data_IF_829946789278
#
_entry.id   IF_829946789278
#
_cell.length_a   1.000
_cell.length_b   1.000
_cell.length_c   1.000
_cell.angle_alpha   90.00
_cell.angle_beta   90.00
_cell.angle_gamma   90.00
#
_symmetry.space_group_name_H-M   'P 1'
#
loop_
_entity.id
_entity.type
_entity.pdbx_description
1 polymer ?
#
# COMPACT_ATOMS: atom_id res chain seq x y z
N UNK A 1 -44.91 0.49 86.75
CA UNK A 1 -45.75 0.48 86.06
C UNK A 1 -45.95 1.17 84.57
N UNK A 2 -45.92 1.01 83.61
CA UNK A 2 -46.07 1.02 82.26
C UNK A 2 -45.17 0.37 81.06
N UNK A 3 -45.10 -0.52 80.81
CA UNK A 3 -44.80 -1.25 79.54
C UNK A 3 -45.07 -0.33 78.10
N UNK A 4 -43.80 0.22 77.72
CA UNK A 4 -43.40 0.95 76.27
C UNK A 4 -43.00 -0.32 75.47
N UNK A 5 -43.43 -1.27 74.18
CA UNK A 5 -43.30 -1.52 73.32
C UNK A 5 -42.59 -0.74 72.32
N UNK A 6 -41.33 -1.24 72.37
CA UNK A 6 -40.49 -0.66 70.41
C UNK A 6 -40.78 -1.85 69.63
N UNK A 7 -41.47 -1.40 68.89
CA UNK A 7 -41.57 -1.77 67.40
C UNK A 7 -40.02 -1.75 66.64
N UNK A 8 -39.37 -2.26 66.10
CA UNK A 8 -38.70 -2.33 65.27
C UNK A 8 -39.32 -2.74 64.04
N UNK A 9 -39.25 -1.30 63.05
CA UNK A 9 -38.92 -1.79 61.55
C UNK A 9 -37.84 -2.01 60.85
N UNK A 10 -37.82 -3.38 60.22
CA UNK A 10 -36.62 -3.69 59.78
C UNK A 10 -36.46 -3.43 58.04
N UNK A 11 -35.66 -2.13 58.01
CA UNK A 11 -36.21 -1.07 56.22
C UNK A 11 -35.15 -2.55 55.25
N UNK A 12 -35.69 -3.39 54.78
CA UNK A 12 -34.55 -3.96 53.78
C UNK A 12 -34.35 -3.12 52.64
N UNK A 13 -33.07 -2.57 52.46
CA UNK A 13 -32.62 -1.69 51.43
C UNK A 13 -32.02 -2.68 50.43
N UNK A 14 -33.17 -2.73 49.38
CA UNK A 14 -32.55 -3.32 47.97
C UNK A 14 -31.83 -2.42 47.10
N UNK A 15 -30.15 -2.30 47.91
CA UNK A 15 -29.49 -1.44 46.51
C UNK A 15 -29.40 -2.44 45.04
N UNK A 16 -30.06 -1.88 43.99
CA UNK A 16 -30.25 -2.12 42.81
C UNK A 16 -28.11 -1.45 42.32
N UNK A 17 -27.74 -2.38 42.14
CA UNK A 17 -26.43 -1.98 41.43
C UNK A 17 -26.91 -2.28 40.14
N UNK A 18 -26.66 -1.15 39.47
CA UNK A 18 -26.64 -0.81 38.13
C UNK A 18 -24.97 -0.71 37.69
N UNK A 19 -25.00 -2.32 37.04
CA UNK A 19 -24.07 -2.86 36.38
C UNK A 19 -24.49 -1.63 35.39
N UNK A 20 -23.39 -0.28 35.28
CA UNK A 20 -23.26 0.30 33.66
C UNK A 20 -22.39 -0.44 33.10
N UNK A 21 -22.63 -1.33 32.01
CA UNK A 21 -22.24 -2.01 31.29
C UNK A 21 -21.08 -0.78 30.01
N UNK A 22 -19.98 -0.27 30.60
CA UNK A 22 -19.49 0.59 29.66
C UNK A 22 -19.26 -0.06 28.48
N UNK A 23 -20.10 0.20 27.17
CA UNK A 23 -19.57 -0.25 25.76
C UNK A 23 -18.01 0.38 25.36
N UNK A 24 -17.26 -0.69 25.63
CA UNK A 24 -16.05 -0.32 24.93
C UNK A 24 -16.01 0.12 24.09
N UNK A 25 -15.87 1.17 23.44
CA UNK A 25 -15.77 1.86 21.92
C UNK A 25 -14.28 1.46 22.00
N UNK A 26 -14.51 0.31 20.38
CA UNK A 26 -13.35 0.24 20.25
C UNK A 26 -12.13 1.07 19.65
N UNK A 27 -11.46 1.75 20.69
CA UNK A 27 -10.63 3.05 20.58
C UNK A 27 -9.56 2.40 19.66
N UNK A 28 -9.22 3.34 18.14
CA UNK A 28 -8.08 2.71 17.42
C UNK A 28 -6.96 2.83 18.04
N UNK A 29 -6.38 1.69 17.83
CA UNK A 29 -5.10 1.56 18.63
C UNK A 29 -4.24 2.72 18.41
N UNK A 30 -3.01 3.30 19.31
CA UNK A 30 -2.46 4.19 19.39
C UNK A 30 -1.06 3.77 18.48
N UNK A 31 -0.47 4.13 17.88
CA UNK A 31 0.29 4.47 16.89
C UNK A 31 1.71 4.73 17.63
N UNK A 32 2.98 3.44 17.72
CA UNK A 32 3.91 3.52 18.73
C UNK A 32 5.08 4.76 18.37
N UNK A 33 5.79 5.33 18.96
CA UNK A 33 6.71 6.18 18.83
C UNK A 33 7.82 6.11 17.87
N UNK A 34 7.95 6.66 16.84
CA UNK A 34 8.80 6.10 16.07
C UNK A 34 9.73 7.31 15.81
N UNK A 35 11.36 7.53 16.02
CA UNK A 35 12.25 8.09 15.97
C UNK A 35 12.50 8.53 14.44
N UNK A 36 11.57 9.73 13.63
CA UNK A 36 11.60 9.80 12.12
C UNK A 36 11.05 11.14 11.81
N UNK A 37 11.53 11.32 10.78
CA UNK A 37 10.96 12.68 10.42
C UNK A 37 9.65 12.54 9.69
N UNK A 38 9.50 11.72 8.70
CA UNK A 38 8.33 11.09 8.42
C UNK A 38 7.96 9.83 8.88
N UNK A 39 6.96 9.22 8.66
CA UNK A 39 6.58 7.68 8.41
C UNK A 39 5.12 7.36 7.93
N UNK A 40 4.92 6.50 7.53
CA UNK A 40 3.73 5.53 7.09
C UNK A 40 3.55 3.92 7.01
N UNK A 41 2.65 3.76 7.76
CA UNK A 41 2.64 2.30 7.72
C UNK A 41 1.06 2.16 7.25
N UNK A 42 0.84 1.47 6.16
CA UNK A 42 0.09 1.28 5.07
C UNK A 42 -0.23 -0.49 4.96
N UNK A 43 -1.15 -0.70 5.04
CA UNK A 43 -1.84 -1.91 4.19
C UNK A 43 -2.24 -2.13 3.29
N UNK A 44 -1.15 -2.74 2.46
CA UNK A 44 -1.64 -2.93 1.20
C UNK A 44 -2.63 -3.67 0.52
N UNK A 45 -2.86 -4.67 1.53
CA UNK A 45 -3.72 -5.65 1.03
C UNK A 45 -5.46 -5.08 1.69
N UNK A 46 -5.43 -4.14 2.68
CA UNK A 46 -6.77 -3.36 3.20
C UNK A 46 -7.02 -2.14 2.09
N UNK A 47 -5.75 -1.53 1.89
CA UNK A 47 -5.60 -0.27 1.29
C UNK A 47 -6.18 0.50 2.02
N UNK A 48 -5.23 0.60 3.46
CA UNK A 48 -5.46 1.46 4.09
C UNK A 48 -4.12 2.19 5.27
N UNK A 49 -4.37 3.38 5.52
CA UNK A 49 -3.23 4.22 6.62
C UNK A 49 -3.56 3.85 8.03
N UNK A 50 -2.79 2.63 8.46
CA UNK A 50 -2.73 1.90 9.85
C UNK A 50 -2.08 3.37 11.01
N UNK A 51 -0.64 4.19 10.30
CA UNK A 51 0.42 5.08 11.25
C UNK A 51 0.49 5.68 10.02
N UNK A 52 0.76 7.67 10.45
CA UNK A 52 1.28 8.39 10.09
C UNK A 52 1.74 9.31 10.78
N UNK A 53 3.07 10.06 9.85
CA UNK A 53 3.67 11.21 10.83
C UNK A 53 3.95 11.81 9.53
N UNK A 54 3.55 13.37 9.23
CA UNK A 54 4.30 14.92 8.31
C UNK A 54 4.12 13.61 6.74
N UNK A 55 3.06 13.10 6.32
CA UNK A 55 3.46 11.62 5.22
C UNK A 55 3.57 12.73 4.03
N UNK A 56 3.11 14.10 4.14
CA UNK A 56 3.13 15.01 3.15
C UNK A 56 4.27 15.87 3.01
N UNK A 57 5.17 15.95 3.99
CA UNK A 57 6.15 17.07 3.99
C UNK A 57 7.41 15.83 3.08
N UNK A 58 7.76 17.38 2.00
CA UNK A 58 8.71 17.31 1.23
C UNK A 58 10.20 16.69 2.09
N UNK A 59 11.00 15.85 1.06
CA UNK A 59 11.86 15.21 1.55
C UNK A 59 12.80 14.66 0.02
N UNK A 60 14.11 14.57 0.30
CA UNK A 60 14.84 13.86 -0.81
C UNK A 60 14.66 12.41 -0.59
N UNK A 61 14.81 12.01 -1.63
CA UNK A 61 14.26 10.56 -1.83
C UNK A 61 15.60 9.79 -2.02
N UNK A 62 16.83 10.02 -2.40
CA UNK A 62 18.08 9.36 -1.94
C UNK A 62 17.74 8.67 -2.86
N UNK A 63 18.16 6.89 -2.68
CA UNK A 63 18.57 6.05 -3.40
C UNK A 63 16.74 5.23 -3.29
N UNK A 64 15.94 6.07 -2.89
CA UNK A 64 14.48 5.68 -2.81
C UNK A 64 14.17 5.55 -4.18
N UNK A 65 14.41 6.60 -4.86
CA UNK A 65 14.37 6.99 -6.95
C UNK A 65 14.64 5.99 -6.97
N UNK A 66 15.81 5.11 -7.23
CA UNK A 66 15.34 3.83 -7.65
C UNK A 66 14.41 2.90 -8.02
N UNK A 67 13.56 2.98 -7.00
CA UNK A 67 12.20 2.06 -7.11
C UNK A 67 11.24 2.59 -8.35
N UNK A 68 11.28 3.96 -8.69
CA UNK A 68 11.22 4.87 -10.14
C UNK A 68 11.98 4.04 -11.98
N UNK A 69 13.24 4.50 -10.75
CA UNK A 69 14.19 3.48 -12.12
C UNK A 69 13.72 2.28 -12.29
N UNK A 70 13.95 1.54 -11.61
CA UNK A 70 12.90 -0.02 -11.46
C UNK A 70 11.43 0.05 -12.09
N UNK A 71 10.56 1.07 -11.55
CA UNK A 71 9.68 0.92 -12.68
C UNK A 71 9.54 0.87 -13.80
N UNK A 72 10.11 1.95 -14.56
CA UNK A 72 10.37 2.41 -15.92
C UNK A 72 11.17 0.95 -16.56
N UNK A 73 12.91 0.46 -15.95
CA UNK A 73 13.12 -0.22 -16.90
C UNK A 73 12.43 -1.87 -16.64
N UNK A 74 11.57 -2.54 -15.59
CA UNK A 74 10.46 -3.88 -15.38
C UNK A 74 9.29 -3.15 -16.45
N UNK A 75 8.90 -1.81 -16.65
CA UNK A 75 7.55 -1.54 -17.85
C UNK A 75 8.37 -1.94 -19.35
N UNK A 76 9.71 -1.67 -19.80
CA UNK A 76 10.63 -1.57 -20.59
C UNK A 76 10.36 -3.69 -20.83
N UNK A 77 11.15 -4.04 -19.66
CA UNK A 77 11.18 -5.56 -19.91
C UNK A 77 9.53 -5.78 -20.41
N UNK A 78 8.19 -5.75 -19.88
CA UNK A 78 7.13 -6.14 -19.74
C UNK A 78 6.62 -5.54 -20.94
N UNK A 79 6.91 -4.61 -22.00
CA UNK A 79 6.84 -4.09 -22.86
C UNK A 79 7.89 -4.75 -24.21
N UNK A 80 8.51 -5.83 -23.62
CA UNK A 80 9.71 -6.53 -24.53
C UNK A 80 10.45 -5.23 -25.32
N UNK A 81 10.92 -3.73 -24.97
CA UNK A 81 11.75 -3.07 -25.26
C UNK A 81 13.17 -3.48 -25.72
N UNK A 82 13.24 -4.10 -24.01
CA UNK A 82 14.54 -4.75 -23.64
C UNK A 82 14.65 -6.51 -22.87
N UNK A 83 14.87 -7.32 -23.01
CA UNK A 83 15.40 -8.54 -22.25
C UNK A 83 16.15 -8.83 -21.33
N UNK A 84 15.60 -9.40 -20.42
CA UNK A 84 16.35 -9.75 -19.11
C UNK A 84 17.91 -10.28 -19.48
N UNK A 85 18.53 -11.25 -20.72
CA UNK A 85 19.55 -11.33 -21.08
C UNK A 85 20.21 -10.59 -22.19
N UNK A 86 19.72 -9.55 -22.39
CA UNK A 86 20.31 -8.09 -23.08
C UNK A 86 21.01 -7.94 -22.64
N UNK A 87 22.57 -7.55 -23.04
CA UNK A 87 23.90 -6.71 -22.13
C UNK A 87 23.49 -5.56 -22.53
N UNK A 88 23.51 -4.70 -22.11
CA UNK A 88 23.83 -3.24 -22.31
C UNK A 88 25.29 -2.62 -21.58
N UNK A 89 25.83 -1.80 -22.75
CA UNK A 89 27.21 -1.04 -22.40
C UNK A 89 27.80 -0.19 -21.26
N UNK A 90 28.25 -0.61 -20.62
CA UNK A 90 28.63 0.52 -19.52
C UNK A 90 29.49 1.96 -19.99
N UNK A 91 29.04 2.81 -19.97
CA UNK A 91 28.99 4.58 -20.08
C UNK A 91 29.97 4.81 -19.19
N UNK A 92 31.45 5.66 -19.85
CA UNK A 92 32.15 6.16 -18.68
C UNK A 92 31.64 7.09 -17.42
N UNK A 93 29.85 7.62 -17.95
CA UNK A 93 29.27 8.28 -16.84
C UNK A 93 28.79 7.07 -16.15
N UNK A 94 27.91 6.03 -16.40
CA UNK A 94 27.85 4.72 -15.18
C UNK A 94 29.04 4.80 -15.10
N UNK A 95 30.17 4.56 -15.04
CA UNK A 95 31.65 3.72 -14.94
C UNK A 95 32.04 4.80 -13.54
N UNK A 96 31.87 6.03 -13.84
CA UNK A 96 32.45 7.59 -12.98
C UNK A 96 31.21 7.94 -11.66
N UNK A 97 30.47 7.26 -12.23
CA UNK A 97 29.17 7.54 -10.72
C UNK A 97 29.73 7.29 -9.56
N UNK A 98 29.62 8.55 -8.73
CA UNK A 98 29.75 8.39 -7.12
C UNK A 98 28.91 7.45 -6.09
N UNK A 99 29.12 7.51 -4.94
CA UNK A 99 28.56 7.07 -3.90
C UNK A 99 28.66 5.41 -3.87
N UNK A 100 27.23 4.36 -4.26
CA UNK A 100 26.73 3.47 -3.74
C UNK A 100 27.51 2.49 -5.42
N UNK A 101 28.29 1.25 -5.59
CA UNK A 101 28.72 1.04 -6.77
C UNK A 101 27.88 -0.63 -6.58
N UNK A 102 27.85 -1.12 -7.89
CA UNK A 102 27.97 -2.72 -8.14
C UNK A 102 29.32 -2.94 -9.14
N UNK A 103 30.52 -1.76 -9.33
CA UNK A 103 31.70 -2.15 -9.68
C UNK A 103 31.71 -2.11 -11.05
N UNK A 104 30.90 -2.13 -11.93
CA UNK A 104 31.22 -2.51 -13.43
C UNK A 104 32.38 -1.50 -14.23
N UNK A 105 32.66 -1.12 -15.19
CA UNK A 105 33.81 -0.19 -16.21
C UNK A 105 32.96 -0.52 -17.75
N UNK A 106 33.93 0.12 -18.55
CA UNK A 106 33.85 0.22 -19.72
C UNK A 106 33.86 -0.92 -20.47
N UNK A 107 34.46 -1.54 -19.85
CA UNK A 107 35.41 -3.24 -21.16
C UNK A 107 33.77 -3.55 -20.79
N UNK A 108 32.57 -3.71 -19.95
CA UNK A 108 31.92 -4.81 -19.64
C UNK A 108 30.57 -4.62 -20.36
N UNK A 109 29.94 -5.78 -21.22
CA UNK A 109 28.81 -5.88 -21.35
C UNK A 109 27.64 -6.53 -20.53
N UNK A 110 26.60 -6.27 -19.66
CA UNK A 110 26.80 -6.37 -18.39
C UNK A 110 24.75 -6.80 -18.95
N UNK A 111 24.83 -7.67 -18.67
CA UNK A 111 23.46 -8.62 -18.50
C UNK A 111 22.22 -7.12 -17.91
N UNK A 112 21.11 -6.64 -18.15
CA UNK A 112 19.88 -6.18 -17.74
C UNK A 112 19.70 -7.33 -16.35
N UNK A 113 19.90 -8.14 -16.35
CA UNK A 113 19.21 -8.54 -15.27
C UNK A 113 20.33 -8.40 -13.69
N UNK A 114 21.01 -8.37 -14.04
CA UNK A 114 22.65 -8.39 -13.47
C UNK A 114 22.42 -6.75 -12.69
N UNK A 115 22.15 -5.77 -13.55
CA UNK A 115 22.57 -4.82 -13.56
C UNK A 115 21.26 -4.46 -12.52
N UNK A 116 19.68 -5.17 -13.02
CA UNK A 116 18.97 -4.99 -11.83
C UNK A 116 19.28 -5.13 -10.61
N UNK A 117 19.74 -6.42 -10.10
CA UNK A 117 20.08 -6.75 -8.95
C UNK A 117 21.02 -6.21 -8.33
N UNK A 118 22.49 -5.42 -9.10
CA UNK A 118 22.98 -4.67 -8.72
C UNK A 118 22.98 -3.13 -7.95
N UNK A 119 21.36 -2.62 -8.89
CA UNK A 119 20.74 -1.53 -8.64
C UNK A 119 19.67 -1.50 -7.05
N UNK A 120 19.27 -3.04 -7.13
CA UNK A 120 18.20 -3.60 -6.19
C UNK A 120 19.75 -3.46 -4.77
N UNK A 121 20.52 -4.50 -4.87
CA UNK A 121 21.28 -5.13 -3.78
C UNK A 121 22.03 -4.31 -3.12
N UNK A 122 22.90 -3.77 -4.29
CA UNK A 122 23.76 -2.54 -4.17
C UNK A 122 23.51 -1.20 -3.61
N UNK A 123 22.43 -1.12 -4.22
CA UNK A 123 21.85 0.46 -4.28
C UNK A 123 22.87 1.11 -5.14
N UNK A 124 23.40 -0.06 -6.61
CA UNK A 124 24.56 0.97 -7.23
C UNK A 124 24.07 1.91 -8.47
N UNK A 125 25.06 3.27 -8.40
CA UNK A 125 24.42 3.81 -9.08
C UNK A 125 25.35 3.90 -10.56
N UNK A 126 26.30 3.07 -10.74
CA UNK A 126 26.97 2.90 -11.88
C UNK A 126 25.56 2.26 -12.72
N UNK A 127 25.56 0.55 -11.84
CA UNK A 127 24.09 -0.18 -12.38
C UNK A 127 23.05 0.74 -12.93
N UNK A 128 22.71 1.92 -12.60
CA UNK A 128 21.43 2.17 -12.35
C UNK A 128 21.12 2.97 -13.36
N UNK A 129 22.82 3.95 -13.59
CA UNK A 129 22.80 4.92 -14.68
C UNK A 129 23.32 4.03 -16.21
N UNK A 130 23.60 3.11 -16.22
CA UNK A 130 23.34 2.43 -17.11
C UNK A 130 22.34 1.75 -17.58
N UNK A 131 21.05 1.22 -17.16
CA UNK A 131 19.95 0.66 -16.95
C UNK A 131 19.47 2.38 -17.68
N UNK A 132 19.40 3.19 -17.26
CA UNK A 132 18.62 4.79 -17.49
C UNK A 132 18.91 4.86 -18.75
N UNK A 133 20.47 4.56 -19.50
CA UNK A 133 20.59 4.84 -20.95
C UNK A 133 20.25 3.73 -21.54
N UNK A 134 20.46 2.87 -21.28
CA UNK A 134 19.87 1.20 -22.23
C UNK A 134 18.12 1.43 -22.36
N UNK A 135 17.64 2.26 -21.17
CA UNK A 135 15.88 2.00 -21.49
C UNK A 135 15.53 3.43 -22.24
N UNK A 136 16.61 4.49 -21.84
CA UNK A 136 15.54 6.05 -21.77
C UNK A 136 16.58 6.62 -23.23
N UNK A 137 17.41 6.02 -23.92
CA UNK A 137 18.90 6.43 -24.34
C UNK A 137 19.60 7.30 -24.60
N UNK A 138 19.21 8.40 -23.26
CA UNK A 138 20.40 8.90 -22.58
C UNK A 138 19.49 9.25 -20.96
N UNK A 139 20.49 9.56 -20.23
CA UNK A 139 20.07 9.99 -18.56
C UNK A 139 18.85 10.91 -18.63
N UNK A 140 19.32 12.01 -18.88
CA UNK A 140 18.26 13.27 -19.44
C UNK A 140 17.05 12.85 -20.07
N UNK A 141 16.48 12.13 -21.12
CA UNK A 141 15.26 10.96 -21.57
C UNK A 141 14.80 10.33 -20.26
N UNK A 142 15.19 9.51 -19.47
CA UNK A 142 15.32 8.41 -18.88
C UNK A 142 14.32 9.17 -17.82
N UNK A 143 14.91 10.93 -17.21
CA UNK A 143 14.50 11.88 -16.38
C UNK A 143 13.55 12.05 -16.12
N UNK A 144 12.78 12.68 -17.94
CA UNK A 144 11.84 13.02 -18.19
C UNK A 144 10.84 11.58 -18.27
N UNK A 145 11.06 11.11 -18.74
CA UNK A 145 9.96 9.44 -18.39
C UNK A 145 9.40 9.33 -17.10
N UNK A 146 10.73 9.22 -16.04
CA UNK A 146 10.47 9.26 -14.18
C UNK A 146 9.42 10.42 -14.38
N UNK A 147 9.27 11.66 -14.43
CA UNK A 147 8.15 12.29 -14.46
C UNK A 147 7.23 12.08 -14.93
N UNK A 148 7.10 11.83 -16.11
CA UNK A 148 5.90 11.78 -16.78
C UNK A 148 5.38 10.55 -16.20
N UNK A 149 6.04 9.27 -15.82
CA UNK A 149 5.72 8.28 -15.08
C UNK A 149 5.11 8.51 -13.67
N UNK A 150 5.29 9.59 -12.87
CA UNK A 150 5.15 9.94 -11.66
C UNK A 150 3.83 10.66 -11.80
N UNK A 151 3.81 11.58 -12.91
CA UNK A 151 2.57 11.88 -13.02
C UNK A 151 1.39 10.60 -13.41
N UNK A 152 1.45 10.38 -14.28
CA UNK A 152 0.45 8.77 -14.27
C UNK A 152 0.02 8.26 -13.07
N UNK A 153 0.81 7.74 -12.24
CA UNK A 153 1.03 7.54 -11.18
C UNK A 153 0.09 7.96 -10.09
N UNK A 154 -0.21 9.40 -10.04
CA UNK A 154 -0.56 10.19 -9.71
C UNK A 154 0.46 10.98 -8.49
N UNK A 155 1.55 10.72 -8.29
CA UNK A 155 2.47 11.20 -7.64
C UNK A 155 2.35 12.66 -7.38
N UNK A 156 1.92 13.76 -6.39
CA UNK A 156 1.41 14.72 -6.69
C UNK A 156 2.82 16.10 -6.11
N UNK A 157 3.41 15.03 -5.31
CA UNK A 157 4.83 15.61 -4.31
C UNK A 157 5.70 15.38 -4.92
N UNK A 158 6.04 14.78 -6.36
CA UNK A 158 7.66 14.36 -6.63
C UNK A 158 8.03 14.88 -7.49
N UNK A 159 9.26 15.08 -7.81
CA UNK A 159 9.62 15.33 -8.67
C UNK A 159 11.48 15.01 -8.79
N UNK A 160 12.04 14.36 -9.91
CA UNK A 160 13.51 13.81 -10.48
C UNK A 160 14.01 14.40 -11.14
N UNK A 161 15.23 14.65 -10.46
CA UNK A 161 16.37 15.05 -11.27
C UNK A 161 17.52 14.19 -11.96
N UNK A 162 17.09 12.82 -11.10
CA UNK A 162 18.31 12.11 -11.92
C UNK A 162 17.54 10.47 -11.85
N UNK A 163 18.04 9.32 -12.30
CA UNK A 163 17.69 8.15 -11.75
C UNK A 163 18.29 7.58 -10.37
N UNK A 164 19.17 7.92 -10.16
CA UNK A 164 19.72 6.69 -9.02
C UNK A 164 19.54 7.64 -7.73
N UNK A 165 19.30 9.23 -7.38
CA UNK A 165 18.93 9.39 -6.00
C UNK A 165 19.93 10.51 -5.70
N UNK A 166 21.13 10.85 -6.12
CA UNK A 166 21.92 12.08 -5.26
C UNK A 166 20.57 13.02 -5.38
N UNK A 167 21.71 13.69 -4.17
CA UNK A 167 21.05 15.52 -4.15
C UNK A 167 21.25 16.52 -5.08
N UNK A 168 20.12 17.31 -5.67
CA UNK A 168 19.68 17.92 -6.51
C UNK A 168 18.68 19.01 -5.95
N UNK A 169 18.65 20.03 -6.59
CA UNK A 169 17.61 21.03 -6.37
C UNK A 169 16.44 20.61 -7.32
N UNK A 170 15.59 20.38 -6.48
CA UNK A 170 13.96 19.96 -6.66
C UNK A 170 14.06 18.58 -6.88
N UNK A 171 14.79 17.80 -6.56
CA UNK A 171 15.11 15.87 -6.47
C UNK A 171 13.97 15.99 -5.25
N UNK A 172 12.58 15.82 -5.01
CA UNK A 172 12.17 15.87 -3.80
C UNK A 172 10.84 14.48 -3.98
N UNK A 173 10.50 14.13 -3.08
CA UNK A 173 8.94 13.15 -2.70
C UNK A 173 8.97 13.40 -1.20
N UNK A 174 7.68 12.70 -1.34
CA UNK A 174 6.69 12.44 0.18
C UNK A 174 6.67 11.22 0.57
N UNK A 175 6.48 10.50 1.89
CA UNK A 175 5.68 9.23 2.50
C UNK A 175 4.91 8.47 1.87
N UNK A 176 3.88 9.86 1.15
CA UNK A 176 2.38 9.16 0.86
C UNK A 176 2.67 8.76 -0.82
N UNK A 177 3.49 9.67 -1.54
CA UNK A 177 3.87 9.55 -3.05
C UNK A 177 4.80 8.10 -3.26
N UNK A 178 6.13 7.64 -2.77
CA UNK A 178 6.42 6.72 -2.03
C UNK A 178 5.45 5.17 -1.73
N UNK A 179 4.23 5.47 -0.91
CA UNK A 179 3.38 4.35 -0.84
C UNK A 179 2.77 4.15 -2.30
N UNK A 180 2.17 5.14 -3.13
CA UNK A 180 1.91 4.87 -4.28
C UNK A 180 2.68 3.96 -4.98
N UNK A 181 3.95 5.10 -5.43
CA UNK A 181 4.48 3.82 -6.18
C UNK A 181 5.33 2.40 -5.58
N UNK A 182 6.28 2.44 -4.60
CA UNK A 182 5.94 1.32 -3.86
C UNK A 182 4.85 0.05 -3.93
N UNK A 183 3.37 0.69 -4.13
CA UNK A 183 2.34 -0.47 -4.48
C UNK A 183 2.09 -0.76 -5.47
N UNK A 184 1.76 0.36 -6.73
CA UNK A 184 2.00 0.45 -7.53
C UNK A 184 3.46 -0.88 -8.76
N UNK A 185 4.46 -0.69 -7.93
CA UNK A 185 5.41 -1.62 -8.51
C UNK A 185 5.64 -2.99 -8.29
N UNK A 186 5.01 -3.07 -6.95
CA UNK A 186 4.77 -4.24 -6.61
C UNK A 186 3.44 -4.85 -7.16
N UNK A 187 2.33 -4.27 -7.57
CA UNK A 187 1.01 -4.22 -7.80
C UNK A 187 1.40 -4.93 -9.81
N UNK A 188 2.02 -3.55 -10.60
CA UNK A 188 2.03 -4.15 -11.65
C UNK A 188 3.22 -4.91 -12.19
N UNK A 189 4.17 -5.37 -11.38
CA UNK A 189 4.87 -6.49 -11.70
C UNK A 189 5.86 -7.03 -10.82
N UNK A 190 4.51 -7.93 -10.19
CA UNK A 190 4.95 -8.77 -9.15
C UNK A 190 5.79 -10.30 -9.44
N UNK A 191 6.31 -10.46 -11.19
CA UNK A 191 7.33 -11.29 -11.14
C UNK A 191 9.03 -10.89 -10.95
N UNK A 192 8.89 -9.49 -10.62
CA UNK A 192 10.03 -9.16 -10.50
C UNK A 192 10.04 -8.24 -9.20
N UNK A 193 9.52 -8.80 -8.07
CA UNK A 193 9.45 -7.98 -6.68
C UNK A 193 10.13 -8.98 -5.93
N UNK A 194 10.36 -10.47 -6.05
CA UNK A 194 11.54 -11.34 -5.98
C UNK A 194 13.06 -10.89 -5.42
N UNK A 195 13.53 -9.76 -7.05
CA UNK A 195 14.70 -9.35 -6.73
C UNK A 195 14.68 -8.12 -5.39
N UNK A 196 14.39 -7.83 -4.95
CA UNK A 196 13.68 -7.10 -3.67
C UNK A 196 14.17 -7.92 -2.22
N UNK A 197 14.10 -9.33 -1.99
CA UNK A 197 13.91 -10.17 -1.55
C UNK A 197 15.64 -10.78 -1.45
N UNK A 198 16.23 -10.17 -2.41
CA UNK A 198 17.75 -10.81 -2.51
C UNK A 198 18.70 -10.29 -1.46
N UNK A 199 19.55 -11.22 -0.46
CA UNK A 199 20.36 -10.44 0.61
C UNK A 199 21.65 -10.40 -0.07
N UNK A 200 21.90 -11.17 -0.83
CA UNK A 200 23.53 -11.08 -0.84
C UNK A 200 23.56 -11.20 -2.92
N UNK A 201 24.38 -10.23 -3.20
CA UNK A 201 24.52 -10.47 -4.91
C UNK A 201 25.98 -9.93 -5.05
N UNK A 202 26.24 -10.65 -5.87
CA UNK A 202 28.04 -10.15 -6.22
C UNK A 202 28.08 -10.57 -7.74
N UNK A 203 28.51 -9.56 -8.43
CA UNK A 203 28.87 -9.40 -10.07
C UNK A 203 29.87 -9.19 -9.91
N UNK A 204 30.70 -9.44 -11.12
CA UNK A 204 32.18 -9.57 -11.54
C UNK A 204 32.73 -7.70 -11.56
N UNK A 205 33.66 -8.20 -10.69
CA UNK A 205 34.42 -6.06 -9.46
C UNK A 205 33.96 -6.08 -8.49
N UNK A 206 32.49 -6.80 -8.34
CA UNK A 206 31.76 -6.23 -6.54
C UNK A 206 33.03 -6.97 -5.71
N UNK A 207 33.27 -5.75 -4.61
CA UNK A 207 34.15 -5.96 -3.25
C UNK A 207 32.92 -7.22 -2.68
N UNK A 208 34.00 -8.05 -1.92
CA UNK A 208 33.05 -8.87 -0.89
C UNK A 208 32.56 -8.42 0.10
N UNK A 209 32.78 -6.99 0.83
CA UNK A 209 32.26 -6.14 1.27
C UNK A 209 31.18 -5.49 1.13
N UNK A 210 31.14 -5.21 -0.37
CA UNK A 210 29.73 -4.77 -0.58
C UNK A 210 28.73 -5.78 -1.48
N UNK A 211 28.43 -6.89 -0.81
CA UNK A 211 28.05 -7.90 -1.71
C UNK A 211 26.44 -7.56 -1.06
N UNK A 212 26.41 -7.32 -0.03
CA UNK A 212 24.98 -7.24 1.17
C UNK A 212 23.81 -6.62 0.60
N UNK A 213 22.92 -6.73 0.96
CA UNK A 213 21.59 -5.85 0.88
C UNK A 213 21.58 -4.71 1.78
N UNK A 214 21.49 -3.78 1.72
CA UNK A 214 21.41 -2.76 2.88
C UNK A 214 20.28 -2.49 3.91
N UNK A 215 18.97 -3.57 3.39
CA UNK A 215 17.83 -3.63 4.16
C UNK A 215 18.38 -4.91 5.63
N UNK A 216 18.48 -4.36 6.18
CA UNK A 216 19.35 -5.39 7.57
C UNK A 216 17.65 -5.96 7.89
N UNK A 217 16.21 -5.58 7.71
CA UNK A 217 15.26 -6.07 8.13
C UNK A 217 15.34 -7.55 7.07
N UNK A 218 15.59 -7.94 5.59
CA UNK A 218 15.89 -9.13 5.43
C UNK A 218 16.36 -9.93 6.23
N UNK A 219 17.18 -9.90 6.81
CA UNK A 219 18.35 -10.41 7.60
C UNK A 219 18.02 -10.89 9.07
N UNK A 220 16.69 -10.18 9.69
CA UNK A 220 15.95 -10.24 10.78
C UNK A 220 14.88 -10.78 11.08
N UNK A 221 13.76 -10.35 9.89
CA UNK A 221 12.38 -10.83 9.67
C UNK A 221 12.05 -11.70 8.65
N UNK A 222 12.08 -13.07 8.54
CA UNK A 222 11.59 -13.86 7.49
C UNK A 222 10.26 -13.79 6.31
N UNK A 223 9.74 -12.66 7.17
CA UNK A 223 8.52 -11.99 6.31
C UNK A 223 8.82 -10.58 5.73
N UNK A 224 9.95 -10.27 5.61
CA UNK A 224 9.85 -8.98 5.03
C UNK A 224 10.73 -9.17 3.74
N UNK A 225 10.42 -8.90 2.70
CA UNK A 225 10.59 -9.52 0.98
C UNK A 225 11.15 -7.88 0.37
N UNK A 226 11.38 -7.06 0.80
CA UNK A 226 11.66 -6.16 0.32
C UNK A 226 11.63 -4.45 1.85
N UNK A 227 11.97 -3.37 0.63
CA UNK A 227 12.18 -2.89 -0.62
C UNK A 227 13.30 -2.06 -0.65
N UNK A 228 13.58 -1.43 -0.80
CA UNK A 228 14.29 -0.01 -0.58
C UNK A 228 14.87 0.62 0.50
N UNK A 229 16.09 0.77 0.68
CA UNK A 229 16.76 1.98 1.45
C UNK A 229 17.56 3.29 0.43
N UNK A 230 17.96 3.92 0.99
CA UNK A 230 18.04 5.31 1.49
C UNK A 230 18.48 6.11 1.95
N UNK A 231 19.72 7.27 1.24
CA UNK A 231 20.45 7.65 2.25
C UNK A 231 21.57 8.64 1.80
N UNK A 232 20.89 10.25 2.11
CA UNK A 232 22.18 11.77 1.57
C UNK A 232 22.38 12.08 2.84
N UNK A 233 23.13 13.13 3.60
CA UNK A 233 23.48 14.21 4.66
C UNK A 233 21.93 14.75 4.47
N UNK A 234 21.06 14.92 3.71
CA UNK A 234 20.07 15.89 3.67
C UNK A 234 18.96 15.26 4.13
N UNK A 235 18.58 13.94 3.63
CA UNK A 235 17.46 13.03 3.36
C UNK A 235 17.67 11.88 5.20
N UNK A 236 19.18 11.80 5.47
CA UNK A 236 19.08 11.33 6.57
C UNK A 236 18.91 9.67 6.31
N UNK A 237 18.77 8.82 6.85
CA UNK A 237 18.36 6.93 6.58
C UNK A 237 17.18 7.17 6.50
N UNK A 238 16.80 6.07 5.37
CA UNK A 238 15.22 5.95 4.72
C UNK A 238 15.35 4.68 4.74
N UNK A 239 14.18 3.87 4.52
CA UNK A 239 13.97 2.57 4.27
C UNK A 239 12.36 2.68 4.11
N UNK A 240 12.04 2.12 2.66
CA UNK A 240 10.69 1.55 2.60
C UNK A 240 10.96 -0.10 2.60
N UNK A 241 10.48 -0.77 4.20
CA UNK A 241 10.33 -1.66 4.09
C UNK A 241 8.71 -2.93 3.64
N UNK A 242 8.36 -3.89 3.37
CA UNK A 242 7.23 -4.54 3.21
C UNK A 242 7.53 -6.14 3.67
N UNK A 243 6.67 -6.32 4.36
CA UNK A 243 6.42 -7.82 4.74
C UNK A 243 5.04 -8.56 4.35
N UNK A 244 5.15 -9.92 4.26
CA UNK A 244 4.22 -10.65 3.88
C UNK A 244 3.95 -11.78 5.37
N UNK A 245 2.47 -11.53 5.81
CA UNK A 245 2.31 -12.47 6.96
C UNK A 245 0.86 -13.11 6.37
N UNK A 246 0.61 -14.17 6.37
CA UNK A 246 -0.30 -15.01 7.07
C UNK A 246 -1.46 -14.95 7.71
N UNK A 247 -2.80 -14.56 7.95
CA UNK A 247 -3.59 -14.38 8.59
C UNK A 247 -5.19 -15.53 8.50
N UNK A 248 -5.31 -16.36 9.98
CA UNK A 248 -6.41 -16.92 9.97
C UNK A 248 -7.76 -16.34 9.59
N UNK A 249 -8.66 -17.12 9.26
CA UNK A 249 -10.38 -16.30 8.92
C UNK A 249 -11.00 -16.75 9.65
N UNK A 250 -11.57 -15.46 10.72
CA UNK A 250 -12.29 -14.96 11.66
C UNK A 250 -13.70 -15.31 11.92
N UNK A 251 -13.64 -16.67 11.97
CA UNK A 251 -14.96 -17.33 12.15
C UNK A 251 -15.74 -17.33 10.52
N UNK A 252 -17.35 -17.91 11.10
CA UNK A 252 -17.99 -18.25 9.75
C UNK A 252 -18.11 -16.92 8.95
N UNK A 253 -17.46 -17.16 7.49
CA UNK A 253 -17.92 -16.48 6.26
C UNK A 253 -16.77 -15.62 6.06
N UNK A 254 -15.74 -15.65 6.81
CA UNK A 254 -14.21 -15.50 6.97
C UNK A 254 -12.99 -15.99 5.96
N UNK A 255 -12.70 -15.86 5.14
CA UNK A 255 -11.61 -16.68 4.30
C UNK A 255 -10.15 -16.35 5.35
N UNK A 256 -9.49 -17.18 5.35
CA UNK A 256 -7.60 -17.23 5.65
C UNK A 256 -7.01 -16.10 4.59
N UNK A 257 -6.04 -15.62 4.58
CA UNK A 257 -5.21 -14.95 3.33
C UNK A 257 -4.06 -14.70 3.84
N UNK A 258 -3.36 -13.87 3.07
CA UNK A 258 -2.18 -13.00 3.32
C UNK A 258 -2.10 -11.70 3.33
N UNK A 259 -1.73 -11.11 4.28
CA UNK A 259 -1.58 -9.73 4.33
C UNK A 259 -0.44 -8.93 3.99
N UNK A 260 -0.14 -7.94 3.34
CA UNK A 260 1.09 -7.28 3.05
C UNK A 260 1.24 -5.79 3.82
N UNK A 261 1.83 -5.85 4.33
CA UNK A 261 1.98 -4.00 5.00
C UNK A 261 3.07 -3.47 4.33
N UNK A 262 3.18 -2.42 4.44
CA UNK A 262 4.68 -1.23 3.58
C UNK A 262 4.53 -0.53 4.68
N UNK A 263 6.01 -0.29 5.47
CA UNK A 263 6.62 0.76 6.60
C UNK A 263 7.49 1.70 5.65
N UNK A 264 7.08 2.58 5.68
CA UNK A 264 8.09 4.00 5.16
C UNK A 264 8.76 4.78 6.52
N UNK A 265 9.66 4.43 6.64
CA UNK A 265 10.60 5.75 7.58
C UNK A 265 11.45 6.45 7.11
N UNK A 266 11.41 7.78 7.26
CA UNK A 266 11.99 8.41 6.45
C UNK A 266 13.05 9.48 7.47
N UNK A 267 13.95 9.70 7.14
CA UNK A 267 14.98 10.72 7.84
C UNK A 267 15.12 10.37 9.35
N UNK A 268 15.43 9.44 9.86
CA UNK A 268 16.36 8.32 10.92
C UNK A 268 18.06 9.23 11.23
N UNK A 269 18.48 8.60 12.22
CA UNK A 269 20.15 9.16 12.20
C UNK A 269 20.55 8.54 11.99
N UNK A 270 20.43 6.39 11.74
CA UNK A 270 21.40 5.41 11.29
C UNK A 270 20.61 4.29 10.65
N UNK A 271 21.50 3.52 9.91
CA UNK A 271 21.33 2.25 9.36
C UNK A 271 20.19 1.43 10.24
N UNK A 272 20.36 1.55 11.49
CA UNK A 272 20.16 0.74 12.55
C UNK A 272 18.51 1.34 13.04
N UNK A 273 18.83 2.53 13.02
CA UNK A 273 17.30 3.26 13.02
C UNK A 273 16.64 2.99 12.44
N UNK A 274 16.81 3.05 11.28
CA UNK A 274 15.72 2.72 9.87
C UNK A 274 15.47 1.52 9.90
N UNK A 275 15.54 0.47 10.43
CA UNK A 275 15.60 -1.08 10.51
C UNK A 275 14.47 -1.07 11.52
N UNK A 276 15.54 -0.61 13.24
CA UNK A 276 14.12 -0.83 13.99
C UNK A 276 13.15 0.12 14.25
N UNK A 277 13.38 1.07 13.70
CA UNK A 277 11.51 1.82 13.66
C UNK A 277 10.83 1.36 12.45
N UNK A 278 11.14 0.84 11.48
CA UNK A 278 10.28 -0.18 10.41
C UNK A 278 9.51 -0.98 10.73
N UNK A 279 10.83 -1.96 11.82
CA UNK A 279 10.44 -3.69 12.47
C UNK A 279 9.42 -3.03 13.61
N UNK A 280 9.17 -1.98 14.36
CA UNK A 280 8.63 -1.73 15.40
C UNK A 280 6.81 -1.23 14.39
N UNK A 281 6.82 -0.33 13.67
CA UNK A 281 5.87 -0.49 12.57
C UNK A 281 5.23 -1.35 12.52
N UNK A 282 5.55 -2.47 11.48
CA UNK A 282 5.38 -3.51 10.88
C UNK A 282 5.08 -4.47 11.97
N UNK A 283 5.37 -4.54 13.06
CA UNK A 283 4.99 -5.45 14.11
C UNK A 283 4.08 -5.10 14.61
N UNK A 284 4.19 -3.41 14.62
CA UNK A 284 2.63 -3.15 15.58
C UNK A 284 1.63 -2.99 14.92
N UNK A 285 1.60 -3.51 13.21
CA UNK A 285 0.41 -3.10 12.67
C UNK A 285 0.01 -4.98 12.51
N UNK A 286 0.87 -5.56 12.47
CA UNK A 286 0.16 -6.77 12.93
C UNK A 286 -0.17 -7.41 14.26
N UNK A 287 0.38 -7.05 14.84
CA UNK A 287 -0.33 -7.39 16.79
C UNK A 287 -1.88 -6.16 17.04
N UNK A 288 -1.52 -4.81 16.40
CA UNK A 288 -2.18 -4.47 16.96
C UNK A 288 -3.83 -3.89 15.74
N UNK A 289 -3.79 -4.61 14.84
CA UNK A 289 -5.08 -4.73 14.03
C UNK A 289 -4.85 -6.53 13.65
N UNK A 290 -6.45 -6.91 12.99
CA UNK A 290 -6.84 -8.21 12.27
C UNK A 290 -7.23 -7.41 10.82
N UNK A 291 -6.97 -8.73 10.23
CA UNK A 291 -7.70 -8.35 8.74
C UNK A 291 -8.85 -9.30 8.62
N UNK A 292 -10.34 -8.83 7.84
CA UNK A 292 -11.06 -9.47 7.74
C UNK A 292 -11.26 -9.50 5.73
N UNK A 293 -11.41 -10.28 5.57
CA UNK A 293 -11.65 -10.55 4.26
C UNK A 293 -13.47 -10.52 4.27
N UNK A 294 -14.36 -9.99 3.51
CA UNK A 294 -15.55 -9.38 3.28
C UNK A 294 -16.14 -10.05 2.44
N UNK A 295 -15.64 -9.54 1.08
CA UNK A 295 -15.94 -10.28 -0.02
C UNK A 295 -14.94 -10.98 -1.24
N UNK A 296 -15.20 -11.79 -1.65
CA UNK A 296 -14.39 -12.52 -2.51
C UNK A 296 -13.92 -11.36 -4.21
N UNK A 297 -12.60 -11.32 -4.68
CA UNK A 297 -12.38 -10.87 -6.37
C UNK A 297 -13.87 -11.11 -7.25
N UNK A 298 -14.42 -10.10 -7.65
CA UNK A 298 -15.63 -9.79 -8.29
C UNK A 298 -17.06 -10.33 -7.71
N UNK A 299 -16.79 -10.46 -6.46
CA UNK A 299 -18.67 -11.49 -5.59
C UNK A 299 -18.75 -9.79 -5.48
N UNK A 300 -20.70 -9.99 -5.87
CA UNK A 300 -21.59 -8.84 -5.78
C UNK A 300 -21.76 -8.65 -4.13
N UNK A 301 -21.47 -7.69 -3.74
CA UNK A 301 -21.89 -6.95 -2.25
C UNK A 301 -23.50 -6.58 -2.12
N UNK A 302 -23.69 -6.51 -3.30
CA UNK A 302 -25.52 -5.92 -3.41
C UNK A 302 -25.48 -6.29 -4.75
N UNK A 303 -27.36 -7.18 -5.24
CA UNK A 303 -27.78 -6.60 -6.34
C UNK A 303 -28.94 -6.01 -6.50
N UNK A 304 -29.10 -4.56 -6.90
CA UNK A 304 -29.90 -3.41 -6.25
C UNK A 304 -30.88 -3.92 -7.77
N UNK A 305 -32.27 -3.10 -7.53
CA UNK A 305 -32.46 -2.57 -8.51
C UNK A 305 -32.45 -1.92 -9.29
N UNK A 306 -32.78 -2.04 -10.82
CA UNK A 306 -32.20 -1.00 -11.82
C UNK A 306 -33.13 -0.93 -12.61
N UNK A 307 -33.39 0.53 -13.21
CA UNK A 307 -34.54 0.73 -13.52
C UNK A 307 -34.37 1.39 -14.55
N UNK A 308 -35.16 1.32 -15.70
CA UNK A 308 -35.22 1.56 -17.43
C UNK A 308 -33.66 0.87 -18.06
N UNK A 309 -33.47 -0.33 -17.52
CA UNK A 309 -32.24 -1.20 -18.13
C UNK A 309 -32.76 -2.50 -18.58
N UNK A 310 -32.31 -2.94 -19.84
CA UNK A 310 -32.50 -4.05 -20.24
C UNK A 310 -32.57 -5.37 -19.43
N UNK A 311 -31.11 -4.84 -18.18
CA UNK A 311 -31.81 -6.47 -17.07
C UNK A 311 -32.11 -4.84 -15.89
N UNK A 312 -33.04 -5.80 -15.29
CA UNK A 312 -33.86 -5.36 -13.65
C UNK A 312 -33.32 -5.30 -12.67
N UNK A 313 -31.86 -5.59 -12.75
CA UNK A 313 -30.78 -5.80 -11.47
C UNK A 313 -29.42 -5.72 -12.26
N UNK A 314 -28.83 -4.99 -11.08
CA UNK A 314 -27.07 -4.27 -11.34
C UNK A 314 -26.03 -5.55 -10.36
N UNK A 315 -25.25 -6.07 -10.63
CA UNK A 315 -24.41 -6.61 -9.71
C UNK A 315 -23.04 -5.15 -9.31
N UNK A 316 -23.30 -4.93 -7.81
CA UNK A 316 -22.72 -3.60 -7.37
C UNK A 316 -21.44 -4.74 -6.12
N UNK A 317 -19.72 -4.19 -6.74
CA UNK A 317 -18.74 -4.92 -5.98
C UNK A 317 -17.63 -4.55 -6.56
N UNK A 318 -16.31 -4.90 -5.73
CA UNK A 318 -14.98 -4.57 -6.48
C UNK A 318 -14.42 -6.15 -7.43
N UNK A 319 -13.70 -5.78 -8.28
CA UNK A 319 -13.04 -6.49 -8.91
C UNK A 319 -11.62 -7.03 -8.31
N UNK A 320 -11.56 -6.50 -7.27
CA UNK A 320 -10.35 -6.67 -6.30
C UNK A 320 -11.01 -7.36 -5.00
N UNK A 321 -10.51 -8.46 -3.74
CA UNK A 321 -11.03 -8.58 -2.65
C UNK A 321 -11.72 -7.19 -1.93
N UNK A 322 -12.83 -7.24 -1.21
CA UNK A 322 -12.54 -6.54 0.13
C UNK A 322 -12.25 -6.77 1.14
N UNK A 323 -11.27 -6.82 1.42
CA UNK A 323 -10.40 -6.85 2.57
C UNK A 323 -10.55 -5.43 3.66
N UNK A 324 -10.30 -5.69 4.97
CA UNK A 324 -10.75 -4.27 6.13
C UNK A 324 -10.09 -4.90 7.17
N UNK A 325 -8.85 -3.87 7.49
CA UNK A 325 -8.44 -4.08 8.85
C UNK A 325 -8.37 -3.32 9.91
N UNK A 326 -8.90 -3.79 11.22
CA UNK A 326 -10.07 -3.56 12.28
C UNK A 326 -8.91 -3.83 13.20
N UNK A 327 -9.46 -2.93 14.69
CA UNK A 327 -8.49 -2.75 15.90
C UNK A 327 -8.55 -4.61 16.56
N UNK A 328 -7.49 -5.04 16.79
CA UNK A 328 -7.24 -6.61 17.56
C UNK A 328 -8.53 -7.12 17.94
N UNK A 329 -9.31 -7.93 17.94
CA UNK A 329 -10.27 -8.34 18.76
C UNK A 329 -11.53 -7.56 18.19
N UNK A 330 -11.63 -6.68 17.30
CA UNK A 330 -12.54 -5.72 17.22
C UNK A 330 -13.85 -6.95 16.04
N UNK A 331 -12.95 -8.05 15.33
CA UNK A 331 -14.30 -8.37 14.33
C UNK A 331 -15.72 -9.06 14.41
N UNK A 332 -15.81 -9.05 15.63
CA UNK A 332 -17.12 -9.92 16.27
C UNK A 332 -18.30 -8.15 16.26
N UNK A 333 -17.49 -7.01 16.25
CA UNK A 333 -18.66 -6.08 16.60
C UNK A 333 -18.77 -5.12 14.95
N UNK A 334 -17.91 -5.87 14.28
CA UNK A 334 -18.21 -5.19 12.54
C UNK A 334 -19.58 -5.34 11.86
N UNK A 335 -20.08 -4.01 11.40
CA UNK A 335 -21.31 -3.78 10.99
C UNK A 335 -20.87 -3.39 9.59
N UNK A 336 -21.69 -3.52 8.58
CA UNK A 336 -21.57 -3.17 7.31
C UNK A 336 -23.06 -2.55 6.90
N UNK A 337 -22.80 -1.29 5.88
CA UNK A 337 -24.13 -1.06 5.59
C UNK A 337 -23.83 -0.45 4.29
N UNK A 338 -24.63 -0.19 3.42
CA UNK A 338 -24.76 0.44 1.73
C UNK A 338 -25.28 1.51 1.62
N UNK A 339 -24.73 2.85 1.34
CA UNK A 339 -24.98 3.74 0.42
C UNK A 339 -25.23 3.96 -1.06
N UNK A 340 -26.34 4.53 -1.07
CA UNK A 340 -26.09 4.57 -3.06
C UNK A 340 -27.30 5.80 -2.94
N UNK A 341 -27.55 5.99 -4.11
CA UNK A 341 -28.56 6.89 -4.63
C UNK A 341 -29.76 6.24 -5.15
N UNK A 342 -31.02 6.59 -5.18
CA UNK A 342 -31.89 5.21 -5.57
C UNK A 342 -32.92 6.75 -6.04
N UNK A 343 -33.65 6.67 -7.44
CA UNK A 343 -33.89 4.97 -7.69
C UNK A 343 -32.03 5.01 -8.81
N UNK A 344 -31.89 3.80 -8.96
CA UNK A 344 -30.71 3.39 -9.56
C UNK A 344 -31.38 3.03 -11.25
N UNK A 345 -30.88 4.27 -12.33
CA UNK A 345 -31.05 4.53 -13.49
C UNK A 345 -30.04 4.00 -14.30
N UNK A 346 -30.37 2.82 -15.57
CA UNK A 346 -29.74 2.54 -17.01
C UNK A 346 -29.75 3.87 -17.64
N UNK A 347 -28.25 4.32 -18.84
CA UNK A 347 -27.49 3.12 -18.57
C UNK A 347 -26.12 3.24 -17.16
N UNK A 348 -25.81 1.73 -16.93
CA UNK A 348 -24.49 1.52 -16.40
C UNK A 348 -23.61 1.17 -17.12
N UNK A 349 -22.54 1.85 -17.20
CA UNK A 349 -21.07 0.98 -17.74
C UNK A 349 -20.32 -0.10 -16.62
N UNK A 350 -19.83 -1.21 -16.98
CA UNK A 350 -18.90 -1.43 -16.06
C UNK A 350 -18.06 -1.10 -15.52
N UNK A 351 -17.47 -1.04 -14.44
CA UNK A 351 -16.59 -0.37 -13.45
C UNK A 351 -17.38 1.27 -12.87
N UNK A 352 -18.72 1.39 -13.42
CA UNK A 352 -19.06 2.93 -12.97
C UNK A 352 -19.37 2.62 -11.26
N UNK A 353 -18.68 3.95 -10.78
CA UNK A 353 -19.49 3.69 -9.18
C UNK A 353 -20.70 4.11 -9.13
N UNK A 354 -21.62 3.00 -8.20
CA UNK A 354 -23.09 3.38 -8.19
C UNK A 354 -23.43 2.54 -6.63
N UNK A 355 -22.50 2.60 -5.74
CA UNK A 355 -22.67 2.76 -4.29
C UNK A 355 -21.38 3.04 -3.32
N UNK A 356 -21.60 2.99 -2.55
CA UNK A 356 -20.65 2.69 -0.99
C UNK A 356 -20.99 1.77 -0.09
N UNK A 357 -19.66 0.94 -0.15
CA UNK A 357 -20.17 0.23 1.29
C UNK A 357 -19.26 0.65 2.41
N UNK A 358 -19.92 0.79 3.22
CA UNK A 358 -19.62 1.76 4.34
C UNK A 358 -19.22 0.14 5.75
N UNK A 359 -18.18 0.51 6.32
CA UNK A 359 -17.63 -0.24 6.98
C UNK A 359 -17.48 0.34 8.67
N UNK A 360 -18.22 -0.15 9.11
CA UNK A 360 -18.09 0.04 10.99
C UNK A 360 -17.18 -0.75 11.81
N UNK A 361 -17.16 -0.45 12.91
CA UNK A 361 -17.21 -1.51 14.34
C UNK A 361 -17.71 -0.53 15.21
N UNK A 362 -18.87 -0.99 15.75
CA UNK A 362 -19.21 -0.67 16.78
C UNK A 362 -20.51 0.58 15.81
N UNK A 363 -20.07 1.96 16.63
CA UNK A 363 -20.56 2.75 16.01
C UNK A 363 -19.33 3.69 15.12
N UNK A 364 -18.14 3.14 15.71
CA UNK A 364 -17.27 4.19 14.71
C UNK A 364 -16.84 3.54 13.39
N UNK A 365 -17.04 4.64 12.30
CA UNK A 365 -16.80 4.29 10.87
C UNK A 365 -15.16 4.19 10.90
N UNK A 366 -14.92 3.28 9.80
CA UNK A 366 -13.23 2.44 9.66
C UNK A 366 -12.92 2.95 8.52
N UNK A 367 -14.14 2.15 7.30
CA UNK A 367 -13.31 2.76 6.04
C UNK A 367 -14.96 2.57 5.20
N UNK A 368 -14.79 3.41 4.10
CA UNK A 368 -16.02 3.34 2.86
C UNK A 368 -15.22 3.19 1.69
N UNK A 369 -15.87 1.65 1.19
CA UNK A 369 -14.96 1.42 -0.39
C UNK A 369 -16.48 1.64 -1.17
N UNK A 370 -15.97 2.20 -2.20
CA UNK A 370 -16.67 2.30 -3.72
C UNK A 370 -17.50 1.07 -4.26
N UNK A 371 -18.41 0.93 -4.44
CA UNK A 371 -19.17 -0.21 -5.36
C UNK A 371 -19.41 0.09 -6.57
N UNK A 372 -18.73 -0.94 -7.03
CA UNK A 372 -18.28 -0.43 -8.94
C UNK A 372 -19.05 -1.72 -9.60
N UNK A 373 -20.03 -1.29 -10.44
CA UNK A 373 -20.95 -1.74 -11.24
C UNK A 373 -20.07 -3.09 -12.42
N UNK A 374 -20.11 -4.60 -11.61
CA UNK A 374 -19.08 -5.43 -11.78
C UNK A 374 -19.60 -5.69 -13.70
N UNK A 375 -20.66 -5.49 -14.04
CA UNK A 375 -21.31 -5.79 -15.28
C UNK A 375 -21.93 -4.89 -16.08
N UNK A 376 -21.70 -3.89 -17.46
CA UNK A 376 -22.35 -3.04 -18.13
C UNK A 376 -24.43 -3.28 -18.28
N UNK A 377 -24.79 -2.17 -18.00
CA UNK A 377 -26.09 -2.78 -18.53
C UNK A 377 -26.77 -2.02 -19.11
N UNK A 378 -27.07 -1.68 -20.70
CA UNK A 378 -27.67 -0.98 -21.39
C UNK A 378 -28.78 -0.41 -21.04
N UNK A 379 -29.76 0.42 -21.52
CA UNK A 379 -31.01 1.11 -21.34
C UNK A 379 -31.77 -0.15 -22.08
N UNK A 380 -33.08 -0.13 -21.60
CA UNK A 380 -33.93 -0.71 -22.48
C UNK A 380 -35.09 -0.25 -23.22
N UNK A 381 -35.62 -0.48 -24.37
CA UNK A 381 -36.25 -0.49 -25.06
C UNK A 381 -37.25 0.72 -24.81
N UNK A 382 -38.07 1.61 -25.90
CA UNK A 382 -38.63 2.77 -25.88
C UNK A 382 -40.19 1.58 -24.76
N UNK A 383 -40.63 1.29 -24.94
CA UNK A 383 -41.77 0.14 -23.80
C UNK A 383 -41.28 -0.29 -22.49
N UNK A 384 -40.12 -0.50 -22.25
CA UNK A 384 -39.87 -1.07 -21.32
C UNK A 384 -39.34 0.04 -20.07
N UNK A 385 -39.01 1.02 -20.87
CA UNK A 385 -38.28 2.64 -20.42
C UNK A 385 -39.74 3.67 -20.20
N UNK A 386 -40.68 3.44 -21.02
CA UNK A 386 -41.95 4.04 -20.36
C UNK A 386 -42.83 3.69 -19.38
N UNK A 387 -42.85 2.12 -19.45
CA UNK A 387 -43.30 1.25 -18.10
C UNK A 387 -42.75 1.42 -16.75
N UNK A 388 -41.27 1.49 -16.48
CA UNK A 388 -40.36 2.06 -15.62
C UNK A 388 -40.54 3.27 -15.14
N UNK A 389 -40.97 4.04 -16.04
CA UNK A 389 -41.16 5.71 -15.70
C UNK A 389 -42.85 5.66 -14.90
N UNK A 390 -43.46 4.88 -15.17
CA UNK A 390 -45.18 5.27 -14.85
C UNK A 390 -44.46 4.23 -13.33
N UNK A 391 -44.08 2.96 -13.35
CA UNK A 391 -43.79 2.72 -11.80
C UNK A 391 -43.11 3.73 -10.83
N UNK A 392 -42.20 4.32 -11.55
CA UNK A 392 -41.22 5.34 -10.55
C UNK A 392 -42.55 6.61 -10.10
N UNK A 393 -43.28 6.92 -11.12
CA UNK A 393 -44.32 7.71 -10.69
C UNK A 393 -45.24 7.56 -9.27
N UNK A 394 -45.55 6.18 -9.67
CA UNK A 394 -46.62 5.74 -9.11
C UNK A 394 -45.90 5.49 -7.46
N UNK A 395 -44.42 5.58 -7.46
CA UNK A 395 -43.79 5.31 -5.54
C UNK A 395 -43.46 6.49 -5.58
#
# INVERSE_FOLDING_TARGET
MHHLLKKALFTLGFTFSLLASSAAIAQMPQAPEVAAKSYLLFDVTANQILASKNIDAPIEPASLTKLMTAYLVFDALKAKKIDLKQTLPVSIRAWKMPGSRMFIDPTMQVPVEDLIKGMIVQSGNDATIALAEGVGGSVERFVQLMNEQGKILGLKNTGYKNPEGLTEAGHTTTARDLSVLATRLMADFPQYTSYYAIKKYRYQGTPTTNDGNRNLLLFRDPTVDGLKTGHTEAAGYCLIATAKRDFAGLGVGTAAGSRRLLAIVLGTNSENDRANEAQKLLNWGYTAFEAVKLFDPGQAVVTPKLWKGAENTVKLGRNEAIVVALPAGSAAKLKTSISRTDPLLAPLVKGQQAGILKIAVGDQAVLDVPLLALEGVAQAGLLGRAWDAMRLWIK
#
